data_IF_821229340129
#
_entry.id   IF_821229340129
#
_cell.length_a   1.000
_cell.length_b   1.000
_cell.length_c   1.000
_cell.angle_alpha   90.00
_cell.angle_beta   90.00
_cell.angle_gamma   90.00
#
_symmetry.space_group_name_H-M   'P 1'
#
loop_
_entity.id
_entity.type
_entity.pdbx_description
1 polymer ?
#
# COMPACT_ATOMS: atom_id res chain seq x y z
N UNK A 1 37.61 -46.49 -9.45
CA UNK A 1 37.98 -47.37 -8.49
C UNK A 1 36.63 -48.20 -8.05
N UNK A 2 36.35 -49.21 -9.01
CA UNK A 2 36.97 -50.15 -9.03
C UNK A 2 35.41 -51.22 -8.30
N UNK A 3 34.73 -51.67 -9.19
CA UNK A 3 34.67 -52.72 -9.57
C UNK A 3 33.80 -54.00 -8.40
N UNK A 4 32.99 -54.75 -8.69
CA UNK A 4 33.19 -55.50 -8.50
C UNK A 4 31.74 -56.75 -8.81
N UNK A 5 31.28 -57.05 -10.47
CA UNK A 5 30.36 -58.05 -10.77
C UNK A 5 30.57 -59.64 -10.12
N UNK A 6 29.41 -60.40 -10.04
CA UNK A 6 29.65 -62.15 -10.51
C UNK A 6 28.89 -62.33 -10.61
N UNK A 7 28.95 -63.14 -11.85
CA UNK A 7 27.87 -63.95 -12.52
C UNK A 7 27.94 -65.76 -11.87
N UNK A 8 27.21 -66.53 -11.77
CA UNK A 8 27.57 -67.74 -12.37
C UNK A 8 26.42 -68.90 -11.77
N UNK A 9 25.53 -69.17 -12.37
CA UNK A 9 25.78 -70.31 -13.84
C UNK A 9 25.23 -71.75 -12.97
N UNK A 10 24.12 -72.40 -13.76
CA UNK A 10 23.72 -73.71 -14.55
C UNK A 10 23.93 -74.66 -13.31
N UNK A 11 22.76 -75.71 -13.54
CA UNK A 11 23.00 -76.97 -14.01
C UNK A 11 21.99 -78.11 -14.29
N UNK A 12 21.46 -78.49 -15.15
CA UNK A 12 20.77 -79.48 -15.68
C UNK A 12 20.85 -80.65 -15.34
N UNK A 13 19.96 -81.46 -15.64
CA UNK A 13 19.98 -82.85 -14.85
C UNK A 13 18.06 -83.48 -14.73
N UNK A 14 17.54 -83.88 -16.19
CA UNK A 14 17.73 -85.21 -16.63
C UNK A 14 17.12 -86.69 -16.31
N UNK A 15 16.26 -87.02 -16.66
CA UNK A 15 15.49 -88.23 -17.46
C UNK A 15 14.07 -88.80 -16.67
N UNK A 16 13.18 -88.93 -17.68
CA UNK A 16 12.36 -89.31 -17.74
C UNK A 16 12.46 -91.06 -16.77
N UNK A 17 11.51 -92.35 -17.40
CA UNK A 17 9.95 -92.31 -17.93
C UNK A 17 8.69 -93.09 -17.29
N UNK A 18 7.96 -92.89 -18.01
CA UNK A 18 6.60 -94.35 -18.35
C UNK A 18 5.35 -94.46 -17.18
N UNK A 19 4.90 -93.42 -17.48
CA UNK A 19 3.46 -94.75 -17.67
C UNK A 19 2.47 -94.96 -17.71
N UNK A 20 1.26 -94.71 -17.32
CA UNK A 20 0.28 -95.00 -17.46
C UNK A 20 -0.87 -94.59 -17.88
N UNK A 21 -1.81 -94.99 -18.59
CA UNK A 21 -3.20 -94.63 -18.92
C UNK A 21 -4.46 -94.27 -18.37
N UNK A 22 -4.72 -93.14 -18.60
CA UNK A 22 -6.39 -93.74 -18.62
C UNK A 22 -7.29 -91.97 -18.82
N UNK A 23 -8.35 -91.82 -18.80
CA UNK A 23 -9.68 -91.42 -19.13
C UNK A 23 -9.48 -89.71 -18.83
N UNK A 24 -9.89 -89.95 -20.75
CA UNK A 24 -10.50 -88.80 -21.23
C UNK A 24 -12.01 -88.52 -20.25
N UNK A 25 -12.19 -87.66 -19.28
CA UNK A 25 -13.25 -86.45 -18.88
C UNK A 25 -13.74 -85.11 -19.17
N UNK A 26 -14.58 -85.08 -20.14
CA UNK A 26 -14.94 -83.76 -20.87
C UNK A 26 -15.44 -82.83 -19.95
N UNK A 27 -14.13 -81.81 -19.64
CA UNK A 27 -14.52 -80.46 -19.66
C UNK A 27 -15.86 -80.30 -20.30
N UNK A 28 -17.09 -80.18 -20.08
CA UNK A 28 -17.80 -79.26 -20.19
C UNK A 28 -17.40 -78.20 -19.77
N UNK A 29 -17.26 -76.99 -20.71
CA UNK A 29 -17.13 -75.06 -20.48
C UNK A 29 -18.84 -74.97 -20.59
N UNK A 30 -19.14 -74.55 -19.39
CA UNK A 30 -20.28 -74.30 -19.07
C UNK A 30 -20.25 -72.90 -20.35
N UNK A 31 -21.20 -72.63 -21.24
CA UNK A 31 -21.70 -71.41 -21.97
C UNK A 31 -22.17 -70.96 -20.88
N UNK A 32 -21.42 -69.45 -20.97
CA UNK A 32 -21.81 -68.63 -20.00
C UNK A 32 -23.42 -68.02 -20.15
N UNK A 33 -23.87 -68.29 -19.13
CA UNK A 33 -25.31 -67.73 -19.20
C UNK A 33 -25.96 -66.77 -20.03
N UNK A 34 -26.24 -66.39 -21.01
CA UNK A 34 -25.95 -65.09 -21.83
C UNK A 34 -27.72 -64.70 -21.13
N UNK A 35 -27.13 -63.26 -19.75
CA UNK A 35 -28.46 -62.71 -19.40
C UNK A 35 -28.39 -61.70 -20.58
N UNK A 36 -30.16 -61.63 -20.82
CA UNK A 36 -30.76 -60.74 -21.53
C UNK A 36 -30.77 -59.41 -20.79
N UNK A 37 -30.27 -58.59 -21.00
CA UNK A 37 -30.44 -57.11 -20.56
C UNK A 37 -31.20 -55.68 -21.45
N UNK A 38 -32.16 -54.93 -21.37
CA UNK A 38 -32.38 -54.00 -22.23
C UNK A 38 -30.98 -53.39 -22.11
N UNK A 39 -30.39 -52.87 -23.54
CA UNK A 39 -29.22 -51.77 -23.38
C UNK A 39 -29.90 -50.51 -24.00
N UNK A 40 -28.97 -49.20 -23.32
CA UNK A 40 -28.63 -47.72 -23.93
C UNK A 40 -27.62 -48.06 -24.58
N UNK A 41 -27.74 -47.32 -25.55
CA UNK A 41 -26.89 -46.79 -26.64
C UNK A 41 -26.67 -45.45 -25.93
N UNK A 42 -25.03 -45.87 -25.29
CA UNK A 42 -24.51 -44.11 -24.64
C UNK A 42 -24.26 -43.07 -25.83
N UNK A 43 -24.96 -41.95 -25.45
CA UNK A 43 -24.76 -40.71 -26.60
C UNK A 43 -24.41 -39.71 -26.25
N UNK A 44 -24.25 -38.63 -26.85
CA UNK A 44 -23.82 -37.26 -26.15
C UNK A 44 -25.05 -36.26 -26.72
N UNK A 45 -25.81 -36.17 -25.41
CA UNK A 45 -26.58 -34.95 -25.39
C UNK A 45 -26.50 -33.57 -24.94
N UNK A 46 -27.33 -32.72 -25.22
CA UNK A 46 -27.14 -31.24 -24.50
C UNK A 46 -28.22 -31.38 -23.62
N UNK A 47 -27.11 -31.25 -22.07
CA UNK A 47 -27.76 -31.49 -20.93
C UNK A 47 -27.57 -29.89 -20.23
N UNK A 48 -28.88 -29.69 -19.74
CA UNK A 48 -28.86 -28.72 -18.70
C UNK A 48 -28.08 -29.13 -17.07
N UNK A 49 -26.91 -29.35 -16.78
CA UNK A 49 -26.75 -29.47 -16.13
C UNK A 49 -26.28 -28.87 -14.45
N UNK A 50 -27.03 -28.22 -13.64
CA UNK A 50 -27.02 -27.89 -12.70
C UNK A 50 -25.32 -27.67 -12.06
N UNK A 51 -24.73 -27.07 -11.55
CA UNK A 51 -23.15 -26.98 -10.65
C UNK A 51 -23.22 -26.27 -9.51
N UNK A 52 -22.89 -27.14 -8.20
CA UNK A 52 -22.87 -26.74 -6.93
C UNK A 52 -21.99 -27.00 -6.33
N UNK A 53 -21.24 -25.57 -6.11
CA UNK A 53 -20.09 -25.49 -5.61
C UNK A 53 -19.98 -24.93 -3.99
N UNK A 54 -19.42 -25.29 -3.01
CA UNK A 54 -19.18 -24.60 -1.89
C UNK A 54 -18.34 -23.98 -1.49
N UNK A 55 -17.94 -22.13 -1.27
CA UNK A 55 -17.19 -21.32 -1.27
C UNK A 55 -17.70 -20.71 0.52
N UNK A 56 -16.46 -19.84 0.22
CA UNK A 56 -16.24 -19.22 1.47
C UNK A 56 -16.13 -17.27 0.97
N UNK A 57 -17.34 -16.80 1.95
CA UNK A 57 -17.02 -15.00 1.95
C UNK A 57 -15.89 -14.72 2.20
N UNK A 58 -14.87 -14.08 1.56
CA UNK A 58 -13.97 -13.45 1.65
C UNK A 58 -14.05 -11.76 1.61
N UNK A 59 -13.21 -10.76 1.91
CA UNK A 59 -13.40 -9.08 1.73
C UNK A 59 -12.40 -9.41 0.40
N UNK A 60 -13.10 -8.47 -0.57
CA UNK A 60 -11.87 -7.61 -1.67
C UNK A 60 -10.55 -7.52 -0.81
N UNK A 61 -9.50 -8.12 -1.48
CA UNK A 61 -8.45 -7.43 -1.20
C UNK A 61 -7.79 -6.47 -1.01
N UNK A 62 -8.73 -5.64 -1.99
CA UNK A 62 -7.88 -4.53 -1.78
C UNK A 62 -8.47 -3.42 -0.44
N UNK A 63 -9.41 -4.14 0.20
CA UNK A 63 -10.29 -3.58 0.55
C UNK A 63 -10.04 -4.29 1.94
N UNK A 64 -9.14 -4.57 3.08
CA UNK A 64 -9.09 -4.65 4.30
C UNK A 64 -7.61 -4.40 4.55
N UNK A 65 -7.79 -3.63 5.49
CA UNK A 65 -6.02 -2.62 5.91
C UNK A 65 -5.80 -3.01 7.09
N UNK A 66 -4.68 -3.12 7.23
CA UNK A 66 -3.95 -3.27 8.48
C UNK A 66 -3.25 -1.73 8.92
N UNK A 67 -3.95 -0.95 9.64
CA UNK A 67 -3.49 -0.14 10.05
C UNK A 67 -2.64 0.07 11.80
N UNK A 68 -0.85 0.27 11.10
CA UNK A 68 0.24 0.46 12.12
C UNK A 68 0.16 1.50 12.15
N UNK A 69 1.08 1.63 13.42
CA UNK A 69 2.00 2.94 14.07
C UNK A 69 3.40 3.04 12.91
N UNK A 70 3.70 4.27 12.61
CA UNK A 70 4.93 4.20 12.03
C UNK A 70 6.13 4.25 13.27
N UNK A 71 5.97 4.57 14.33
CA UNK A 71 6.78 4.70 15.68
C UNK A 71 6.31 3.84 17.17
N UNK A 72 7.25 3.31 17.60
CA UNK A 72 7.33 2.92 18.42
C UNK A 72 6.60 4.06 19.69
N UNK A 73 5.58 3.62 20.53
CA UNK A 73 4.75 4.38 21.61
C UNK A 73 3.95 3.64 22.63
N UNK A 74 3.59 4.46 23.74
CA UNK A 74 2.55 3.96 24.47
C UNK A 74 0.73 4.32 24.27
N UNK A 75 -0.05 3.47 23.73
CA UNK A 75 -1.46 3.57 23.79
C UNK A 75 -1.95 5.03 24.57
N UNK A 76 -2.17 5.92 24.54
CA UNK A 76 -2.59 6.86 25.86
C UNK A 76 -4.44 6.61 25.33
N UNK A 77 -4.76 6.62 24.25
CA UNK A 77 -6.57 6.64 24.42
C UNK A 77 -6.71 5.79 23.32
N UNK A 78 -7.93 5.10 23.06
CA UNK A 78 -8.63 4.15 22.36
C UNK A 78 -9.50 4.74 21.85
N UNK A 79 -10.01 5.40 20.64
CA UNK A 79 -11.42 6.35 20.34
C UNK A 79 -12.49 5.77 19.67
N UNK A 80 -12.10 4.45 19.54
CA UNK A 80 -12.80 3.49 18.63
C UNK A 80 -13.21 2.24 19.17
N UNK A 81 -14.16 0.66 18.41
CA UNK A 81 -14.25 -0.42 19.22
C UNK A 81 -14.07 -1.24 17.68
N UNK A 82 -14.05 -2.39 18.38
CA UNK A 82 -14.74 -3.75 17.23
C UNK A 82 -16.22 -3.27 16.85
N UNK A 83 -16.30 -3.13 15.51
CA UNK A 83 -17.29 -3.16 14.68
C UNK A 83 -17.76 -1.88 14.67
N UNK A 84 -17.43 -0.65 14.74
CA UNK A 84 -17.20 0.46 14.47
C UNK A 84 -17.34 0.76 13.18
N UNK A 85 -18.11 1.59 12.32
CA UNK A 85 -18.18 2.12 11.26
C UNK A 85 -17.06 3.45 11.08
N UNK A 86 -16.23 3.54 10.55
CA UNK A 86 -15.23 4.38 10.26
C UNK A 86 -15.31 4.78 9.07
N UNK A 87 -14.54 6.36 8.95
CA UNK A 87 -13.80 7.21 7.37
C UNK A 87 -12.85 7.09 7.60
N UNK A 88 -12.10 7.52 5.85
CA UNK A 88 -11.20 7.83 5.77
C UNK A 88 -10.50 9.11 6.55
N UNK A 89 -9.55 9.21 7.41
CA UNK A 89 -9.13 10.54 8.07
C UNK A 89 -10.01 10.39 9.52
N UNK A 90 -10.46 9.69 9.96
CA UNK A 90 -11.36 9.28 11.22
C UNK A 90 -10.05 9.21 12.28
N UNK A 91 -9.92 9.43 13.35
CA UNK A 91 -9.11 9.19 14.49
C UNK A 91 -9.44 8.24 15.10
N UNK A 92 -8.61 6.83 15.45
CA UNK A 92 -8.63 5.77 15.81
C UNK A 92 -8.33 5.46 17.00
N UNK A 93 -7.01 6.25 17.52
CA UNK A 93 -6.07 6.35 18.71
C UNK A 93 -4.90 7.53 18.62
N UNK A 94 -5.09 7.40 19.92
CA UNK A 94 -3.76 8.41 20.33
C UNK A 94 -2.69 7.62 21.06
N UNK A 95 -1.80 7.77 20.29
CA UNK A 95 -0.41 7.03 20.77
C UNK A 95 0.95 8.13 21.33
N UNK A 96 1.28 8.09 22.59
CA UNK A 96 2.11 8.97 23.20
C UNK A 96 3.71 8.09 22.81
N UNK A 97 4.97 8.65 22.04
CA UNK A 97 5.99 8.54 21.51
C UNK A 97 6.81 9.51 21.84
N UNK A 98 8.06 8.99 22.33
CA UNK A 98 9.28 9.89 23.03
C UNK A 98 9.93 10.49 21.19
N UNK A 99 10.30 9.48 20.31
CA UNK A 99 10.49 10.29 19.28
C UNK A 99 9.78 11.57 18.57
N UNK A 100 8.40 11.67 19.13
CA UNK A 100 7.52 12.82 18.44
C UNK A 100 8.11 13.97 19.75
N UNK A 101 8.19 12.98 21.00
CA UNK A 101 8.50 14.66 21.76
C UNK A 101 10.01 15.23 21.44
N UNK A 102 10.67 14.09 21.13
CA UNK A 102 12.20 14.94 21.06
C UNK A 102 12.12 15.21 19.69
N UNK A 103 11.37 14.87 18.85
CA UNK A 103 11.28 16.06 17.47
C UNK A 103 10.57 17.17 17.78
N UNK A 104 9.53 16.99 17.93
CA UNK A 104 9.19 18.57 18.72
C UNK A 104 10.10 19.81 19.68
N UNK A 105 10.59 19.28 19.91
CA UNK A 105 11.64 19.83 20.83
C UNK A 105 12.50 20.58 19.83
N UNK A 106 13.06 19.47 19.21
CA UNK A 106 13.62 20.25 17.79
C UNK A 106 13.24 21.11 16.93
N UNK A 107 11.93 21.29 16.70
CA UNK A 107 11.20 22.59 16.00
C UNK A 107 11.13 23.02 16.95
N UNK A 108 10.92 23.24 18.12
CA UNK A 108 10.68 24.38 18.65
C UNK A 108 11.84 25.22 18.99
N UNK A 109 13.27 24.57 19.04
CA UNK A 109 14.38 25.13 19.03
C UNK A 109 14.80 25.37 17.51
N UNK A 110 14.31 24.71 16.70
CA UNK A 110 14.76 25.54 15.28
C UNK A 110 13.90 26.95 15.00
N UNK A 111 12.26 26.65 15.40
CA UNK A 111 11.68 28.35 15.65
C UNK A 111 12.29 28.82 16.27
N UNK A 112 13.05 28.72 17.65
CA UNK A 112 13.53 30.09 18.38
C UNK A 112 15.08 30.41 17.67
N UNK A 113 15.96 29.38 17.06
CA UNK A 113 16.92 30.12 16.23
C UNK A 113 16.24 30.79 14.95
N UNK A 114 15.13 30.55 14.66
CA UNK A 114 14.90 31.37 13.32
C UNK A 114 13.92 32.73 13.68
N UNK A 115 14.08 32.69 14.75
CA UNK A 115 13.34 34.36 15.27
C UNK A 115 14.47 34.82 16.22
N UNK A 116 15.36 34.39 16.25
CA UNK A 116 16.76 35.17 16.67
C UNK A 116 17.62 35.55 15.58
N UNK A 117 17.72 34.61 14.47
CA UNK A 117 18.16 34.92 13.32
C UNK A 117 17.28 36.08 12.40
N UNK A 118 16.34 35.87 12.67
CA UNK A 118 15.39 36.72 12.21
C UNK A 118 15.73 38.81 13.00
N UNK A 119 16.13 38.44 14.25
CA UNK A 119 15.89 39.67 14.83
C UNK A 119 17.34 40.42 14.89
N UNK A 120 18.71 39.48 14.34
CA UNK A 120 19.76 39.77 13.95
C UNK A 120 19.45 40.46 12.75
N UNK A 121 19.44 39.63 11.32
CA UNK A 121 18.76 40.44 10.16
C UNK A 121 18.03 41.85 10.48
N UNK A 122 17.07 41.92 11.21
CA UNK A 122 16.70 43.53 11.25
C UNK A 122 17.74 43.89 11.51
N UNK A 123 18.15 43.79 12.76
CA UNK A 123 19.28 44.86 13.47
C UNK A 123 19.94 45.52 12.41
N UNK A 124 20.68 44.26 11.99
CA UNK A 124 21.84 44.25 10.32
C UNK A 124 21.53 45.54 9.31
N UNK A 125 20.21 45.14 8.98
CA UNK A 125 18.99 45.62 8.07
C UNK A 125 18.85 47.26 8.33
N UNK A 126 18.71 48.10 9.65
CA UNK A 126 18.12 49.04 10.33
C UNK A 126 20.06 49.69 10.21
N UNK A 127 20.54 49.14 10.55
CA UNK A 127 22.77 49.68 10.48
C UNK A 127 22.52 50.10 9.42
N UNK A 128 22.36 48.81 7.89
CA UNK A 128 22.55 49.42 6.90
C UNK A 128 21.81 50.63 6.15
N UNK A 129 20.86 50.18 6.19
CA UNK A 129 19.98 51.28 5.91
C UNK A 129 20.34 52.85 6.41
N UNK A 130 20.62 52.91 7.84
CA UNK A 130 20.94 54.52 8.82
C UNK A 130 22.57 55.31 7.63
N UNK A 131 23.35 53.81 7.78
CA UNK A 131 24.71 53.96 7.34
C UNK A 131 24.85 54.83 5.63
N UNK A 132 24.24 53.82 4.88
CA UNK A 132 24.34 53.28 3.66
C UNK A 132 23.13 54.10 2.64
N UNK A 133 22.12 53.59 2.83
CA UNK A 133 20.93 54.22 1.53
C UNK A 133 20.09 56.06 2.23
N UNK A 134 20.78 56.13 3.71
CA UNK A 134 20.29 57.48 3.92
C UNK A 134 21.21 57.76 4.73
N UNK A 135 22.28 58.54 4.44
CA UNK A 135 23.51 58.79 5.04
C UNK A 135 23.56 60.20 5.47
N UNK A 136 22.09 60.81 6.20
CA UNK A 136 22.00 62.06 6.51
C UNK A 136 23.32 62.73 6.92
N UNK A 137 24.30 61.94 8.25
CA UNK A 137 25.47 62.69 8.70
C UNK A 137 26.30 63.13 7.60
N UNK A 138 26.62 62.05 6.69
CA UNK A 138 27.33 62.64 5.57
C UNK A 138 27.12 63.58 4.87
N UNK A 139 25.60 64.00 4.26
CA UNK A 139 25.38 64.55 3.58
C UNK A 139 25.60 65.86 4.35
N UNK A 140 25.00 66.01 5.90
CA UNK A 140 25.25 67.14 6.48
C UNK A 140 27.04 67.74 6.91
N UNK A 141 28.00 66.97 7.12
CA UNK A 141 29.09 67.10 6.91
C UNK A 141 29.63 67.65 5.64
N UNK A 142 29.50 67.26 4.44
CA UNK A 142 29.67 67.92 3.25
C UNK A 142 29.48 68.97 3.36
N UNK A 143 27.75 69.26 3.37
CA UNK A 143 27.41 70.79 3.66
C UNK A 143 27.84 71.49 4.73
N UNK A 144 28.27 71.31 5.94
CA UNK A 144 29.26 71.77 6.62
C UNK A 144 30.44 72.08 6.37
N UNK A 145 31.06 71.43 5.60
CA UNK A 145 32.70 71.53 5.36
C UNK A 145 32.81 72.49 3.84
N UNK A 146 31.44 72.27 2.88
CA UNK A 146 31.46 73.66 2.19
C UNK A 146 31.27 74.61 2.48
N UNK A 147 30.58 75.25 3.75
CA UNK A 147 30.17 76.50 4.22
C UNK A 147 31.66 76.91 4.93
N UNK A 148 32.11 75.97 5.98
CA UNK A 148 33.22 76.11 6.14
C UNK A 148 34.38 76.99 5.31
N UNK A 149 34.58 75.69 4.75
CA UNK A 149 35.39 76.17 3.26
C UNK A 149 35.53 77.37 3.10
N UNK A 150 33.60 77.76 2.17
CA UNK A 150 33.60 79.24 1.74
C UNK A 150 33.64 80.53 2.63
N UNK A 151 33.64 80.29 3.65
CA UNK A 151 33.92 81.20 5.24
C UNK A 151 35.60 81.33 5.02
N UNK A 152 36.25 80.15 5.42
CA UNK A 152 37.56 80.11 5.25
C UNK A 152 38.41 81.38 4.15
N UNK A 153 37.95 80.31 2.85
CA UNK A 153 38.62 81.25 1.61
C UNK A 153 38.22 83.03 1.53
N UNK A 154 36.98 83.02 1.82
CA UNK A 154 36.43 84.59 2.10
C UNK A 154 37.12 85.46 3.19
N UNK A 155 37.30 84.78 4.72
CA UNK A 155 38.19 85.32 5.63
C UNK A 155 39.65 85.77 5.35
N UNK A 156 40.48 84.63 4.42
CA UNK A 156 41.73 84.51 3.94
C UNK A 156 41.86 85.69 2.98
N UNK A 157 40.82 85.87 1.78
CA UNK A 157 41.02 86.96 1.09
C UNK A 157 40.90 88.39 1.87
N UNK A 158 39.97 88.44 2.60
CA UNK A 158 40.01 89.59 3.31
C UNK A 158 41.19 89.94 4.49
N UNK A 159 41.87 88.95 5.10
CA UNK A 159 43.17 88.79 5.41
C UNK A 159 44.43 89.19 4.84
N UNK A 160 44.31 88.64 3.37
CA UNK A 160 45.38 89.22 2.58
C UNK A 160 45.08 90.70 1.68
N UNK A 161 44.03 91.26 1.39
CA UNK A 161 43.55 92.36 1.42
C UNK A 161 43.91 93.69 2.56
N UNK A 162 43.77 92.87 3.88
CA UNK A 162 43.99 94.03 5.25
C UNK A 162 45.81 93.79 5.12
N UNK A 163 45.92 92.91 5.26
CA UNK A 163 47.73 92.38 5.36
C UNK A 163 48.49 93.54 4.30
N UNK A 164 48.00 93.89 2.89
CA UNK A 164 48.67 94.20 1.75
C UNK A 164 48.22 96.14 2.50
N UNK A 165 46.81 96.51 2.94
CA UNK A 165 46.63 97.90 3.22
C UNK A 165 47.29 98.08 4.88
N UNK A 166 47.88 97.22 5.28
CA UNK A 166 48.46 97.23 6.52
C UNK A 166 49.77 97.76 6.42
N UNK A 167 50.49 96.81 5.50
CA UNK A 167 51.78 97.18 5.12
C UNK A 167 52.01 98.51 4.29
N UNK A 168 51.16 98.92 3.79
CA UNK A 168 50.74 100.10 3.27
C UNK A 168 50.66 101.81 4.03
N UNK A 169 50.45 101.07 5.66
CA UNK A 169 50.54 101.64 6.73
C UNK A 169 49.01 102.73 6.64
N UNK A 170 47.78 101.97 5.90
CA UNK A 170 46.98 102.72 5.73
C UNK A 170 45.61 102.09 6.62
N UNK A 171 46.22 100.94 7.80
CA UNK A 171 45.12 100.21 7.97
C UNK A 171 45.39 100.53 9.37
N UNK A 172 44.63 100.53 10.70
CA UNK A 172 45.31 100.34 12.22
C UNK A 172 45.54 99.08 12.34
N UNK A 173 46.20 98.54 13.60
CA UNK A 173 46.75 97.64 13.63
C UNK A 173 45.83 97.00 14.83
N UNK A 174 45.08 97.26 15.42
CA UNK A 174 43.92 96.78 15.27
C UNK A 174 42.79 96.11 14.48
N UNK A 175 42.88 96.58 13.52
CA UNK A 175 41.95 95.70 12.24
C UNK A 175 42.20 94.48 11.59
N UNK A 176 43.86 94.92 11.51
CA UNK A 176 44.68 93.65 10.79
C UNK A 176 44.58 92.42 12.29
N UNK A 177 44.91 92.97 13.63
CA UNK A 177 45.02 91.69 13.86
C UNK A 177 43.26 91.03 14.35
N UNK A 178 42.25 91.93 14.13
CA UNK A 178 40.65 91.35 14.04
C UNK A 178 40.80 90.36 12.70
N UNK A 179 41.30 90.70 11.51
CA UNK A 179 41.42 89.85 10.35
C UNK A 179 42.28 88.34 10.75
N UNK A 180 42.78 88.72 11.28
CA UNK A 180 44.10 87.41 11.56
C UNK A 180 43.33 86.61 12.84
N UNK A 181 42.71 87.20 13.58
CA UNK A 181 41.81 86.27 14.46
C UNK A 181 40.65 85.42 13.96
N UNK A 182 40.03 86.37 12.79
CA UNK A 182 38.61 85.66 12.05
C UNK A 182 39.46 84.89 11.02
N UNK A 183 40.45 84.93 10.30
CA UNK A 183 41.29 83.81 9.60
C UNK A 183 41.40 82.48 10.36
N UNK A 184 41.88 82.54 11.61
CA UNK A 184 42.82 81.78 12.84
C UNK A 184 41.39 81.20 13.06
N UNK A 185 39.74 81.57 12.87
CA UNK A 185 38.98 81.22 13.77
C UNK A 185 38.28 80.57 12.08
N UNK A 186 38.15 81.19 11.45
CA UNK A 186 37.97 80.36 10.32
C UNK A 186 38.51 78.97 9.76
N UNK A 187 39.55 78.84 9.47
CA UNK A 187 40.71 78.31 9.72
C UNK A 187 40.63 76.81 10.48
N UNK A 188 40.16 77.57 12.21
CA UNK A 188 39.76 76.01 13.35
C UNK A 188 38.39 75.48 12.60
N UNK A 189 37.32 76.17 12.06
CA UNK A 189 36.30 75.71 11.69
C UNK A 189 36.45 74.53 10.76
N UNK A 190 37.43 74.84 9.41
CA UNK A 190 37.48 74.40 8.47
C UNK A 190 38.20 73.07 8.69
N UNK A 191 39.05 72.91 9.51
CA UNK A 191 39.80 71.62 10.16
C UNK A 191 38.71 70.95 11.04
N UNK A 192 37.54 71.36 11.77
CA UNK A 192 36.31 70.53 12.10
C UNK A 192 36.40 70.09 11.23
N UNK A 193 35.29 70.46 10.25
CA UNK A 193 34.34 70.43 9.51
C UNK A 193 35.10 69.18 8.53
N UNK A 194 36.68 69.56 8.17
CA UNK A 194 37.44 68.22 7.44
C UNK A 194 37.50 67.13 8.15
N UNK A 195 37.50 66.78 9.29
CA UNK A 195 37.64 66.01 10.19
C UNK A 195 36.33 65.04 10.48
N UNK A 196 35.23 65.84 10.37
CA UNK A 196 34.20 65.43 10.75
C UNK A 196 33.64 64.85 9.00
N UNK A 197 33.63 65.43 8.19
CA UNK A 197 33.57 64.80 7.26
C UNK A 197 34.75 63.59 6.67
N UNK A 198 35.88 63.59 6.86
CA UNK A 198 36.55 62.71 6.75
C UNK A 198 36.11 61.61 7.11
N UNK A 199 35.56 61.61 8.68
CA UNK A 199 35.19 60.43 9.19
C UNK A 199 33.90 59.58 8.37
N UNK A 200 32.98 60.33 8.24
CA UNK A 200 31.64 59.71 7.72
C UNK A 200 31.95 59.26 6.36
N UNK A 201 32.96 60.00 5.75
CA UNK A 201 33.15 59.34 4.53
C UNK A 201 33.98 57.84 4.82
N UNK A 202 34.98 57.54 5.53
CA UNK A 202 35.33 56.73 5.90
C UNK A 202 34.14 55.44 6.30
N UNK A 203 33.56 55.68 7.29
CA UNK A 203 32.22 55.35 7.95
C UNK A 203 30.93 54.62 6.58
N UNK A 204 31.52 55.47 5.72
CA UNK A 204 30.26 54.98 3.92
C UNK A 204 31.29 54.78 3.59
N UNK A 205 32.48 54.30 3.14
CA UNK A 205 33.19 53.43 2.84
C UNK A 205 33.33 51.96 2.83
N UNK A 206 33.32 52.07 4.08
CA UNK A 206 32.84 50.80 5.34
C UNK A 206 31.89 49.99 4.77
N UNK A 207 30.77 50.26 3.63
CA UNK A 207 29.14 50.01 3.21
C UNK A 207 29.86 48.46 2.95
N UNK A 208 30.75 47.91 2.33
CA UNK A 208 30.72 46.71 1.41
C UNK A 208 30.98 46.11 3.06
N UNK A 209 31.20 45.84 4.35
CA UNK A 209 31.30 45.53 5.34
C UNK A 209 29.86 45.28 5.41
N UNK A 210 29.18 45.94 6.10
CA UNK A 210 27.80 46.34 6.01
C UNK A 210 26.88 45.44 5.55
N UNK A 211 27.34 45.69 3.67
CA UNK A 211 26.58 44.70 2.96
C UNK A 211 26.69 43.29 3.11
N UNK A 212 28.16 42.77 3.00
CA UNK A 212 28.24 42.05 4.15
C UNK A 212 27.64 41.15 5.02
N UNK A 213 27.52 41.90 6.26
CA UNK A 213 26.94 41.34 7.71
C UNK A 213 25.47 40.99 7.37
N UNK A 214 24.97 42.26 6.38
CA UNK A 214 23.55 41.88 6.12
C UNK A 214 23.13 40.48 5.52
N UNK A 215 24.24 40.25 4.27
CA UNK A 215 24.04 38.95 3.37
C UNK A 215 24.03 37.62 4.59
N UNK A 216 25.33 37.69 4.96
CA UNK A 216 25.43 36.95 5.97
C UNK A 216 24.29 36.94 7.19
N UNK A 217 23.55 37.71 7.82
CA UNK A 217 22.36 37.59 8.90
C UNK A 217 21.72 37.14 7.81
N UNK A 218 20.93 37.26 6.35
CA UNK A 218 20.22 36.83 5.72
C UNK A 218 20.11 35.38 4.88
N UNK A 219 21.62 35.05 5.05
CA UNK A 219 21.79 33.51 4.94
C UNK A 219 21.45 32.89 6.23
N UNK A 220 21.53 33.35 7.48
CA UNK A 220 21.31 32.64 8.57
C UNK A 220 20.05 32.34 8.86
N UNK A 221 18.87 33.89 8.42
CA UNK A 221 17.26 33.46 8.44
C UNK A 221 17.43 32.06 7.60
N UNK A 222 17.63 32.06 5.97
CA UNK A 222 17.76 31.25 5.18
C UNK A 222 17.64 29.97 5.91
N UNK A 223 18.76 29.99 6.32
CA UNK A 223 19.50 27.92 6.56
C UNK A 223 18.41 28.03 7.67
N UNK A 224 18.25 28.80 8.60
CA UNK A 224 16.85 28.35 9.37
C UNK A 224 16.20 27.86 9.66
N UNK A 225 15.08 28.62 8.79
CA UNK A 225 14.16 28.68 7.89
C UNK A 225 14.19 26.96 7.43
N UNK A 226 14.91 26.79 6.43
CA UNK A 226 14.88 25.70 5.97
C UNK A 226 15.22 24.26 6.55
N UNK A 227 16.17 24.47 7.27
CA UNK A 227 16.16 23.61 8.89
C UNK A 227 15.01 23.43 9.24
N UNK A 228 14.21 24.55 9.81
CA UNK A 228 12.85 24.05 10.84
C UNK A 228 11.88 23.85 9.66
N UNK A 229 11.73 23.97 8.16
CA UNK A 229 10.93 23.29 7.29
C UNK A 229 10.75 21.89 7.09
N UNK A 230 12.09 21.60 7.09
CA UNK A 230 12.82 20.24 6.77
C UNK A 230 11.99 19.29 8.42
N UNK A 231 12.29 20.03 9.40
CA UNK A 231 11.81 19.13 10.27
C UNK A 231 10.60 18.94 10.61
N UNK A 232 10.20 20.14 10.11
CA UNK A 232 8.54 20.17 10.03
C UNK A 232 7.78 19.11 9.54
N UNK A 233 8.49 18.84 7.87
CA UNK A 233 7.91 18.01 7.01
C UNK A 233 8.45 16.05 7.57
N UNK A 234 9.08 16.51 8.74
CA UNK A 234 9.73 15.24 9.09
C UNK A 234 8.56 14.28 10.27
N UNK A 235 7.84 15.55 11.10
CA UNK A 235 6.50 15.52 12.04
C UNK A 235 5.53 15.14 11.23
N UNK A 236 5.46 15.58 9.93
CA UNK A 236 4.08 15.12 8.98
C UNK A 236 4.11 14.14 8.31
N UNK A 237 5.60 13.63 8.00
CA UNK A 237 5.79 12.51 7.52
C UNK A 237 5.89 10.97 8.79
N UNK A 238 5.56 11.73 9.99
CA UNK A 238 5.56 10.25 11.06
C UNK A 238 4.34 10.11 11.36
N UNK A 239 3.37 11.52 10.68
CA UNK A 239 1.81 10.86 11.05
C UNK A 239 1.43 12.48 11.63
N UNK A 240 1.74 13.38 12.37
CA UNK A 240 1.55 14.51 12.68
C UNK A 240 0.70 15.48 11.42
N UNK A 241 -0.70 16.10 11.63
CA UNK A 241 -1.48 16.71 11.00
C UNK A 241 -0.82 17.95 10.96
N UNK A 242 -0.74 18.65 9.78
CA UNK A 242 -0.17 20.17 9.88
C UNK A 242 -0.72 21.22 10.84
N UNK A 243 -2.02 21.00 11.04
CA UNK A 243 -2.68 21.76 12.44
C UNK A 243 -1.80 21.39 13.52
N UNK A 244 -1.35 19.62 14.19
CA UNK A 244 -0.40 19.56 15.14
C UNK A 244 0.76 20.06 15.23
N UNK A 245 1.50 20.59 14.01
CA UNK A 245 2.68 20.91 13.90
C UNK A 245 2.93 22.38 14.24
N UNK A 246 1.83 22.80 13.59
CA UNK A 246 1.40 24.52 13.94
C UNK A 246 1.33 25.26 15.34
N UNK A 247 0.40 24.10 16.06
CA UNK A 247 -0.19 24.05 17.85
C UNK A 247 1.21 23.63 18.16
N UNK A 248 1.96 23.06 18.09
CA UNK A 248 2.88 22.74 18.72
C UNK A 248 4.43 23.85 18.56
N UNK A 249 4.35 24.25 17.20
CA UNK A 249 5.14 25.82 17.06
C UNK A 249 4.36 27.21 17.85
N UNK A 250 3.41 27.22 17.28
CA UNK A 250 2.78 28.46 18.22
C UNK A 250 2.67 28.44 20.12
N UNK A 251 2.54 27.50 20.55
CA UNK A 251 2.25 27.01 21.79
C UNK A 251 3.59 26.64 22.73
N UNK A 252 4.63 25.73 21.71
CA UNK A 252 6.09 25.59 22.37
C UNK A 252 5.81 24.33 23.58
N UNK A 253 4.81 23.77 23.88
CA UNK A 253 4.48 22.54 24.29
C UNK A 253 4.84 21.20 23.64
N UNK A 254 5.69 20.70 24.52
CA UNK A 254 5.89 18.85 23.92
C UNK A 254 5.00 18.19 24.18
N UNK A 255 3.74 17.53 23.58
CA UNK A 255 2.83 16.59 23.66
C UNK A 255 3.40 15.03 23.85
N UNK A 256 4.30 14.55 22.55
CA UNK A 256 4.44 13.38 22.52
C UNK A 256 3.53 12.48 21.85
N UNK A 257 2.12 13.17 21.24
CA UNK A 257 0.98 13.05 20.92
C UNK A 257 0.84 12.52 19.54
N UNK A 258 1.04 11.79 18.92
CA UNK A 258 0.39 11.10 17.50
C UNK A 258 -0.61 10.71 17.47
N UNK A 259 -1.88 11.14 16.64
CA UNK A 259 -3.21 10.26 16.22
C UNK A 259 -2.75 9.44 15.23
N UNK A 260 -3.28 8.73 15.39
CA UNK A 260 -3.35 7.60 14.42
C UNK A 260 -4.46 7.40 13.44
N UNK A 261 -4.87 7.56 12.18
CA UNK A 261 -6.36 7.76 11.45
C UNK A 261 -6.63 7.08 10.62
N UNK A 262 -7.46 6.58 10.44
CA UNK A 262 -8.33 5.74 9.63
C UNK A 262 -7.60 5.85 7.90
N UNK A 263 -7.21 4.93 7.22
CA UNK A 263 -6.47 4.73 6.05
C UNK A 263 -7.56 4.75 5.04
N UNK A 264 -8.59 3.88 5.22
CA UNK A 264 -9.76 3.19 4.38
C UNK A 264 -11.19 3.95 5.04
N UNK A 265 -12.13 3.93 4.48
CA UNK A 265 -13.55 3.50 5.11
C UNK A 265 -13.85 2.21 5.14
N UNK A 266 -14.39 1.67 6.43
CA UNK A 266 -14.80 0.15 6.54
C UNK A 266 -15.46 0.06 7.96
N UNK A 267 -15.70 -1.40 8.10
CA UNK A 267 -15.64 -1.36 9.53
C UNK A 267 -14.14 -1.84 9.85
N UNK A 268 -14.24 -1.67 11.89
CA UNK A 268 -12.98 -2.27 12.62
C UNK A 268 -13.35 -3.71 12.60
N UNK A 269 -12.81 -4.71 12.02
CA UNK A 269 -13.07 -6.07 12.04
C UNK A 269 -11.91 -6.13 13.33
N UNK A 270 -11.02 -6.01 13.23
CA UNK A 270 -10.11 -6.37 14.50
C UNK A 270 -9.33 -5.04 15.16
N UNK A 271 -8.99 -5.45 16.86
CA UNK A 271 -8.58 -4.27 17.62
C UNK A 271 -7.42 -5.35 18.30
N UNK A 272 -5.85 -4.91 18.15
CA UNK A 272 -5.26 -5.65 18.78
C UNK A 272 -4.22 -4.74 19.72
N UNK A 273 -5.06 -3.47 20.06
CA UNK A 273 -4.41 -2.72 21.37
C UNK A 273 -5.51 -2.58 22.27
N UNK A 274 -4.63 -2.03 23.73
CA UNK A 274 -5.26 -1.24 24.53
C UNK A 274 -4.51 -0.38 25.27
N UNK A 275 -5.63 0.24 25.90
CA UNK A 275 -5.01 1.67 26.84
C UNK A 275 -3.76 1.46 27.46
N UNK A 276 -3.02 1.89 27.52
CA UNK A 276 -1.33 1.75 27.96
C UNK A 276 -0.42 0.86 28.05
N UNK A 277 -0.94 -0.04 26.63
CA UNK A 277 -0.21 -1.07 25.90
C UNK A 277 0.74 -0.07 25.45
N UNK A 278 1.47 -1.05 24.63
CA UNK A 278 2.80 -0.38 24.07
C UNK A 278 3.25 -1.19 22.60
N UNK A 279 3.26 -0.11 21.59
CA UNK A 279 2.77 -0.69 19.89
C UNK A 279 4.26 -0.27 19.48
N UNK A 280 4.17 -1.19 18.56
CA UNK A 280 5.79 -1.54 17.07
C UNK A 280 5.47 -1.43 16.04
N UNK A 281 6.18 -0.47 15.14
CA UNK A 281 6.01 -0.45 13.82
C UNK A 281 5.71 -1.74 12.91
N UNK A 282 5.79 -2.92 13.63
CA UNK A 282 5.19 -3.86 12.62
C UNK A 282 4.23 -4.92 13.14
N UNK A 283 3.09 -4.03 14.18
CA UNK A 283 2.47 -4.80 14.64
C UNK A 283 1.16 -3.73 14.27
N UNK A 284 0.18 -4.60 13.31
CA UNK A 284 -1.33 -4.33 13.29
C UNK A 284 -1.81 -3.89 14.53
N UNK A 285 -2.46 -2.39 14.60
CA UNK A 285 -3.36 -2.53 15.53
C UNK A 285 -4.40 -2.31 15.07
N UNK A 286 -4.95 -2.23 13.80
CA UNK A 286 -6.53 -2.48 13.73
C UNK A 286 -6.29 -2.69 12.71
N UNK A 287 -7.69 -3.87 12.37
CA UNK A 287 -7.91 -4.05 10.80
C UNK A 287 -9.04 -3.34 10.64
N UNK A 288 -9.02 -2.68 9.29
CA UNK A 288 -10.45 -2.14 8.68
C UNK A 288 -10.83 -2.46 7.48
N UNK A 289 -11.90 -3.39 7.58
CA UNK A 289 -12.56 -3.82 6.11
C UNK A 289 -13.36 -3.01 5.93
N UNK A 290 -13.85 -2.97 4.01
CA UNK A 290 -14.66 -2.80 4.17
C UNK A 290 -15.69 -3.81 3.39
N UNK A 291 -16.90 -4.21 4.27
CA UNK A 291 -17.52 -4.89 3.76
C UNK A 291 -18.67 -4.87 2.47
N UNK A 292 -18.35 -3.97 1.80
CA UNK A 292 -19.62 -3.45 1.37
C UNK A 292 -20.16 -3.91 -0.16
N UNK A 293 -18.61 -4.81 -1.00
CA UNK A 293 -18.74 -5.65 -1.43
C UNK A 293 -18.13 -6.72 -0.86
N UNK A 294 -18.40 -8.10 -1.34
CA UNK A 294 -17.88 -9.28 -1.02
C UNK A 294 -17.50 -10.27 -2.00
N UNK A 295 -16.11 -11.06 -1.55
CA UNK A 295 -16.18 -12.02 -2.79
C UNK A 295 -16.43 -13.83 -2.19
N UNK A 296 -17.31 -14.12 -3.16
CA UNK A 296 -16.99 -15.61 -2.69
C UNK A 296 -15.92 -16.65 -3.69
N UNK A 297 -15.29 -17.17 -2.46
CA UNK A 297 -14.53 -17.65 -2.97
C UNK A 297 -14.93 -18.97 -3.25
N UNK A 298 -14.99 -20.41 -4.42
CA UNK A 298 -14.86 -21.71 -4.37
C UNK A 298 -13.89 -22.23 -5.32
N UNK A 299 -14.24 -23.88 -4.84
CA UNK A 299 -12.76 -24.29 -5.73
C UNK A 299 -13.62 -25.03 -6.48
N UNK A 300 -13.74 -24.99 -7.90
CA UNK A 300 -14.27 -25.75 -9.15
C UNK A 300 -13.23 -27.22 -9.45
N UNK A 301 -14.07 -27.92 -9.94
CA UNK A 301 -13.16 -29.01 -9.97
C UNK A 301 -12.68 -28.89 -11.90
N UNK A 302 -11.46 -29.20 -11.80
CA UNK A 302 -10.84 -28.62 -13.70
C UNK A 302 -11.72 -29.25 -14.93
N UNK A 303 -12.14 -30.70 -14.35
CA UNK A 303 -12.96 -31.55 -15.24
C UNK A 303 -14.77 -30.70 -15.96
N UNK A 304 -15.06 -29.65 -15.21
CA UNK A 304 -15.88 -28.20 -15.04
C UNK A 304 -15.37 -26.88 -15.65
N UNK A 305 -14.74 -27.01 -16.07
CA UNK A 305 -13.65 -25.35 -16.35
C UNK A 305 -13.86 -24.48 -17.47
N UNK A 306 -14.85 -25.44 -18.31
CA UNK A 306 -15.20 -25.42 -19.63
C UNK A 306 -16.55 -24.50 -20.03
N UNK A 307 -17.02 -25.13 -18.23
CA UNK A 307 -18.80 -24.43 -18.10
C UNK A 307 -18.40 -23.28 -17.43
N UNK A 308 -17.41 -22.66 -16.85
CA UNK A 308 -17.14 -21.40 -16.07
C UNK A 308 -16.70 -20.45 -16.84
N UNK A 309 -16.99 -19.30 -17.46
CA UNK A 309 -16.71 -18.86 -17.80
C UNK A 309 -16.81 -16.71 -17.13
N UNK A 310 -15.93 -15.86 -17.03
CA UNK A 310 -15.96 -14.64 -16.14
C UNK A 310 -17.43 -13.95 -16.78
N UNK A 311 -18.18 -13.38 -15.76
CA UNK A 311 -19.08 -13.02 -16.60
C UNK A 311 -20.40 -13.72 -16.29
N UNK A 312 -20.18 -15.63 -15.98
CA UNK A 312 -21.45 -16.35 -15.72
C UNK A 312 -22.32 -16.14 -13.86
N UNK A 313 -23.38 -15.90 -14.55
CA UNK A 313 -24.38 -15.78 -13.36
C UNK A 313 -24.12 -17.19 -12.21
N UNK A 314 -24.75 -16.52 -11.13
CA UNK A 314 -24.16 -17.54 -10.25
C UNK A 314 -25.58 -17.17 -9.11
N UNK A 315 -26.49 -18.06 -8.37
CA UNK A 315 -27.06 -17.81 -7.07
C UNK A 315 -26.36 -18.43 -6.11
N UNK A 316 -26.27 -17.39 -5.17
CA UNK A 316 -25.52 -18.00 -4.08
C UNK A 316 -26.37 -17.64 -2.51
N UNK A 317 -26.19 -18.74 -1.74
CA UNK A 317 -26.94 -19.01 -0.60
C UNK A 317 -26.52 -19.52 0.33
N UNK A 318 -26.23 -18.63 1.59
CA UNK A 318 -25.43 -18.23 2.60
C UNK A 318 -25.83 -19.14 3.78
N UNK A 319 -25.14 -19.85 4.75
CA UNK A 319 -25.56 -20.94 5.69
C UNK A 319 -26.16 -19.94 6.85
N UNK A 320 -25.60 -18.83 6.96
CA UNK A 320 -26.59 -17.57 8.11
C UNK A 320 -27.87 -16.94 7.69
N UNK A 321 -28.06 -17.34 5.95
CA UNK A 321 -29.11 -16.97 6.01
C UNK A 321 -30.24 -17.61 4.44
N UNK A 322 -30.60 -18.78 4.88
CA UNK A 322 -31.01 -20.42 4.04
C UNK A 322 -31.91 -19.18 3.31
N UNK A 323 -32.96 -18.49 3.57
CA UNK A 323 -33.93 -18.16 2.99
C UNK A 323 -33.80 -17.20 1.95
N UNK A 324 -32.49 -16.59 1.95
CA UNK A 324 -32.11 -15.00 0.92
C UNK A 324 -30.97 -16.04 0.07
N UNK A 325 -31.54 -15.62 -1.18
CA UNK A 325 -30.55 -15.77 -2.42
C UNK A 325 -29.94 -14.76 -2.87
N UNK A 326 -28.63 -14.83 -3.03
CA UNK A 326 -27.84 -13.57 -3.81
C UNK A 326 -27.41 -13.95 -4.67
N UNK A 327 -27.45 -12.82 -5.98
CA UNK A 327 -27.28 -13.01 -7.63
C UNK A 327 -26.00 -12.51 -7.43
N UNK A 328 -25.05 -13.14 -7.52
CA UNK A 328 -23.41 -12.64 -8.25
C UNK A 328 -22.95 -13.08 -9.81
N UNK A 329 -21.87 -12.32 -9.85
CA UNK A 329 -21.35 -13.12 -11.23
C UNK A 329 -19.93 -13.53 -11.23
N UNK A 330 -19.47 -14.27 -11.90
CA UNK A 330 -18.07 -14.58 -11.29
C UNK A 330 -17.24 -14.00 -12.17
N UNK A 331 -16.30 -13.69 -11.19
CA UNK A 331 -15.26 -12.32 -11.60
C UNK A 331 -14.20 -12.48 -11.60
N UNK A 332 -13.83 -13.87 -11.31
CA UNK A 332 -12.03 -13.91 -11.42
C UNK A 332 -12.38 -15.53 -11.39
N UNK A 333 -11.55 -16.49 -12.37
CA UNK A 333 -11.12 -17.49 -12.51
C UNK A 333 -9.09 -17.63 -12.42
N UNK A 334 -9.04 -18.41 -11.48
CA UNK A 334 -7.59 -18.59 -11.47
C UNK A 334 -6.72 -19.19 -12.53
N UNK A 335 -5.61 -19.06 -13.14
CA UNK A 335 -5.12 -19.56 -13.91
C UNK A 335 -4.44 -20.63 -13.57
N UNK A 336 -4.08 -20.95 -12.06
CA UNK A 336 -3.38 -22.41 -11.51
C UNK A 336 -4.34 -23.25 -10.96
N UNK A 337 -4.47 -24.39 -11.62
CA UNK A 337 -4.73 -25.73 -10.66
C UNK A 337 -3.84 -26.18 -9.60
N UNK A 338 -4.76 -26.33 -8.43
CA UNK A 338 -4.02 -26.60 -7.55
C UNK A 338 -3.60 -28.40 -7.54
N UNK A 339 -2.01 -28.40 -7.46
CA UNK A 339 -2.04 -29.63 -7.98
C UNK A 339 -2.70 -31.17 -6.94
N UNK A 340 -2.90 -30.91 -5.53
CA UNK A 340 -3.44 -31.96 -4.94
C UNK A 340 -4.95 -32.42 -5.00
N UNK A 341 -5.65 -30.92 -5.48
CA UNK A 341 -7.15 -30.88 -5.37
C UNK A 341 -7.71 -31.39 -6.53
N UNK A 342 -6.69 -30.61 -7.64
CA UNK A 342 -7.42 -31.06 -9.21
C UNK A 342 -8.56 -29.95 -9.19
N UNK A 343 -8.59 -28.70 -8.28
CA UNK A 343 -8.89 -27.77 -8.36
C UNK A 343 -9.13 -26.25 -8.87
N UNK A 344 -9.59 -25.58 -9.96
CA UNK A 344 -9.02 -23.76 -9.81
C UNK A 344 -10.18 -23.29 -9.21
N UNK A 345 -9.87 -22.33 -8.53
CA UNK A 345 -10.43 -21.29 -7.34
C UNK A 345 -10.87 -20.10 -8.73
N UNK A 346 -12.38 -20.08 -8.06
CA UNK A 346 -13.14 -19.26 -8.79
C UNK A 346 -13.55 -18.28 -7.79
N UNK A 347 -13.47 -16.49 -8.24
CA UNK A 347 -14.21 -15.60 -7.27
C UNK A 347 -15.74 -14.99 -7.64
N UNK A 348 -16.71 -14.43 -7.07
CA UNK A 348 -17.86 -14.62 -7.24
C UNK A 348 -18.29 -13.31 -6.75
N UNK A 349 -18.38 -11.79 -7.32
CA UNK A 349 -18.49 -10.80 -6.65
C UNK A 349 -20.03 -10.58 -6.51
N UNK A 350 -20.08 -10.10 -5.02
CA UNK A 350 -21.34 -9.95 -4.60
C UNK A 350 -21.58 -8.77 -3.74
N UNK A 351 -22.63 -7.66 -4.22
CA UNK A 351 -23.44 -6.99 -3.50
C UNK A 351 -23.56 -7.05 -2.20
N UNK A 352 -23.07 -6.40 -1.27
CA UNK A 352 -23.09 -6.67 0.25
C UNK A 352 -23.48 -5.30 1.16
N UNK A 353 -24.65 -4.25 0.47
CA UNK A 353 -24.95 -3.13 1.20
C UNK A 353 -25.74 -3.21 2.51
N UNK A 354 -26.39 -3.64 2.97
CA UNK A 354 -26.82 -4.31 4.26
C UNK A 354 -25.57 -4.65 5.32
N UNK A 355 -24.70 -5.34 4.84
CA UNK A 355 -23.21 -5.60 5.64
C UNK A 355 -23.53 -6.68 6.13
N UNK A 356 -24.41 -7.57 5.80
CA UNK A 356 -25.02 -8.78 7.05
C UNK A 356 -24.07 -9.76 6.00
N UNK A 357 -23.11 -9.92 5.08
CA UNK A 357 -22.56 -11.01 4.52
C UNK A 357 -21.13 -10.59 5.34
N UNK A 358 -20.62 -11.74 6.07
CA UNK A 358 -19.39 -11.67 6.65
C UNK A 358 -17.76 -12.37 6.47
N UNK A 359 -17.16 -11.91 6.67
CA UNK A 359 -15.97 -12.78 6.16
C UNK A 359 -15.86 -13.95 6.99
N UNK A 360 -15.24 -15.31 6.05
CA UNK A 360 -15.31 -16.67 6.53
C UNK A 360 -16.72 -17.50 6.63
N UNK A 361 -18.12 -16.83 6.24
CA UNK A 361 -19.44 -17.40 6.32
C UNK A 361 -19.58 -18.32 4.90
N UNK A 362 -19.86 -19.58 5.19
CA UNK A 362 -19.76 -20.39 4.20
C UNK A 362 -20.89 -20.12 3.40
N UNK A 363 -20.98 -20.50 2.10
CA UNK A 363 -21.39 -20.09 0.57
C UNK A 363 -21.66 -21.75 -0.09
N UNK A 364 -23.05 -21.52 -0.60
CA UNK A 364 -23.38 -22.84 -1.77
C UNK A 364 -24.01 -21.96 -2.80
N UNK A 365 -23.12 -22.12 -3.65
CA UNK A 365 -22.81 -21.01 -5.09
C UNK A 365 -23.29 -22.53 -5.92
N UNK A 366 -24.70 -21.84 -6.82
CA UNK A 366 -24.97 -22.77 -7.85
C UNK A 366 -25.33 -22.23 -8.93
N UNK A 367 -24.49 -22.49 -10.42
CA UNK A 367 -24.50 -21.87 -11.58
C UNK A 367 -25.27 -22.01 -12.20
N UNK A 368 -25.78 -20.95 -12.86
CA UNK A 368 -26.93 -21.36 -13.78
C UNK A 368 -26.50 -22.09 -14.64
N UNK A 369 -27.54 -23.00 -14.78
CA UNK A 369 -27.40 -24.62 -15.94
C UNK A 369 -26.82 -24.19 -17.27
N UNK A 370 -26.16 -24.46 -18.32
CA UNK A 370 -25.08 -23.81 -19.08
C UNK A 370 -25.61 -25.42 -19.83
N UNK A 371 -25.60 -25.49 -21.05
CA UNK A 371 -25.82 -26.75 -22.42
C UNK A 371 -24.68 -27.16 -22.68
N UNK A 372 -24.48 -28.15 -22.13
CA UNK A 372 -23.06 -29.15 -22.40
C UNK A 372 -23.30 -30.10 -22.89
N UNK A 373 -22.62 -30.69 -24.09
CA UNK A 373 -22.73 -31.88 -24.99
C UNK A 373 -21.53 -32.36 -23.49
N UNK A 374 -22.67 -33.45 -23.17
CA UNK A 374 -22.00 -34.59 -22.27
C UNK A 374 -22.75 -36.49 -22.60
N UNK A 375 -21.43 -37.75 -22.52
CA UNK A 375 -22.14 -38.64 -22.51
C UNK A 375 -22.80 -38.63 -21.43
N UNK A 376 -24.28 -39.33 -21.80
CA UNK A 376 -25.15 -39.90 -20.66
C UNK A 376 -25.47 -41.11 -20.32
N UNK A 377 -25.86 -41.60 -19.61
CA UNK A 377 -26.60 -42.87 -19.26
C UNK A 377 -27.93 -42.84 -18.11
N UNK A 378 -28.87 -43.76 -18.46
CA UNK A 378 -29.76 -43.59 -17.63
C UNK A 378 -29.02 -44.18 -16.00
N UNK A 379 -29.89 -42.68 -14.62
CA UNK A 379 -29.25 -43.60 -13.64
C UNK A 379 -29.49 -45.09 -13.32
N UNK A 380 -30.63 -45.86 -13.57
CA UNK A 380 -30.62 -46.90 -13.40
C UNK A 380 -30.00 -47.94 -13.75
N UNK A 381 -28.80 -47.30 -15.25
CA UNK A 381 -27.51 -48.46 -15.94
C UNK A 381 -26.55 -48.34 -14.44
N UNK A 382 -26.27 -47.44 -13.86
CA UNK A 382 -24.89 -46.91 -12.85
C UNK A 382 -25.27 -48.09 -11.08
N UNK A 383 -24.60 -48.67 -11.19
CA UNK A 383 -24.31 -49.67 -9.77
C UNK A 383 -22.54 -49.81 -9.11
N UNK A 384 -22.94 -49.45 -7.90
CA UNK A 384 -21.61 -48.88 -6.32
C UNK A 384 -21.49 -50.50 -6.16
N UNK A 385 -20.21 -50.65 -6.38
CA UNK A 385 -19.35 -51.65 -5.87
C UNK A 385 -18.11 -50.81 -5.27
N UNK A 386 -17.98 -51.37 -3.71
CA UNK A 386 -16.66 -50.28 -3.02
C UNK A 386 -16.82 -49.32 -3.36
N UNK A 387 -17.51 -48.47 -3.26
CA UNK A 387 -17.90 -46.91 -2.84
C UNK A 387 -17.38 -46.27 -4.28
N UNK A 388 -17.25 -47.18 -5.52
CA UNK A 388 -16.96 -46.61 -6.41
C UNK A 388 -18.27 -47.17 -8.00
N UNK A 389 -18.75 -45.88 -8.31
CA UNK A 389 -19.90 -46.43 -9.86
C UNK A 389 -19.13 -46.93 -10.57
N UNK A 390 -19.99 -48.44 -11.09
CA UNK A 390 -19.74 -49.32 -12.48
C UNK A 390 -21.01 -49.03 -13.15
N UNK A 391 -21.11 -49.58 -14.11
CA UNK A 391 -21.70 -49.59 -15.66
C UNK A 391 -21.12 -51.04 -16.28
N UNK A 392 -22.42 -51.84 -16.72
CA UNK A 392 -22.43 -52.98 -17.61
C UNK A 392 -22.63 -52.82 -19.06
N UNK A 393 -21.03 -52.76 -19.96
CA UNK A 393 -20.80 -52.72 -21.25
C UNK A 393 -20.73 -53.81 -22.12
N UNK A 394 -21.70 -53.86 -23.04
CA UNK A 394 -21.91 -55.28 -23.66
C UNK A 394 -21.13 -54.96 -24.71
N UNK A 395 -20.65 -56.37 -24.72
CA UNK A 395 -18.86 -56.65 -25.57
C UNK A 395 -19.47 -57.34 -26.63
N UNK A 396 -18.14 -57.31 -27.68
CA UNK A 396 -18.54 -57.78 -29.21
C UNK A 396 -18.80 -59.21 -29.15
N UNK A 397 -18.85 -59.97 -28.18
CA UNK A 397 -19.14 -61.55 -27.72
C UNK A 397 -20.37 -61.89 -27.26
N UNK A 398 -21.67 -60.47 -27.04
CA UNK A 398 -22.21 -60.69 -26.49
C UNK A 398 -22.85 -60.81 -25.74
N UNK A 399 -21.80 -60.67 -24.59
CA UNK A 399 -22.11 -60.79 -22.95
C UNK A 399 -21.63 -59.06 -22.40
N UNK A 400 -21.70 -58.74 -21.29
CA UNK A 400 -21.44 -57.91 -20.74
C UNK A 400 -20.52 -57.75 -19.87
N UNK A 401 -19.54 -56.51 -19.90
CA UNK A 401 -18.27 -56.22 -18.91
C UNK A 401 -18.90 -55.46 -18.02
N UNK A 402 -18.01 -55.49 -16.63
CA UNK A 402 -18.15 -54.58 -15.91
C UNK A 402 -16.74 -53.72 -15.95
N UNK A 403 -17.32 -52.62 -15.85
CA UNK A 403 -16.38 -51.13 -16.22
C UNK A 403 -16.89 -50.07 -15.19
N UNK A 404 -15.41 -49.35 -14.18
CA UNK A 404 -15.63 -48.31 -13.42
C UNK A 404 -15.75 -47.14 -14.60
N UNK A 405 -16.45 -46.28 -14.26
CA UNK A 405 -16.90 -45.21 -14.66
C UNK A 405 -16.85 -44.05 -13.52
N UNK A 406 -16.36 -42.76 -14.22
CA UNK A 406 -16.56 -41.86 -13.65
C UNK A 406 -17.63 -40.44 -13.56
N UNK A 407 -18.52 -40.49 -12.86
CA UNK A 407 -19.93 -40.08 -13.03
C UNK A 407 -19.45 -37.95 -13.07
N UNK A 408 -20.39 -37.68 -13.69
CA UNK A 408 -20.20 -36.29 -13.64
C UNK A 408 -21.93 -35.59 -13.32
N UNK A 409 -22.32 -34.32 -13.22
CA UNK A 409 -23.90 -33.70 -13.40
C UNK A 409 -24.67 -35.27 -13.42
N UNK A 410 -26.10 -34.67 -12.58
CA UNK A 410 -27.26 -35.32 -12.79
C UNK A 410 -28.55 -34.63 -13.08
N UNK A 411 -29.14 -35.68 -13.76
CA UNK A 411 -30.55 -34.77 -13.43
C UNK A 411 -31.37 -36.03 -13.43
N UNK A 412 -33.10 -35.82 -13.09
CA UNK A 412 -33.94 -36.63 -13.10
C UNK A 412 -33.46 -37.98 -13.46
N UNK A 413 -33.39 -38.47 -14.26
CA UNK A 413 -33.27 -39.04 -15.46
C UNK A 413 -32.35 -39.81 -16.06
N UNK A 414 -31.11 -39.35 -16.07
CA UNK A 414 -30.05 -39.22 -16.64
C UNK A 414 -28.85 -38.81 -15.42
N UNK A 415 -27.78 -39.88 -15.69
CA UNK A 415 -26.39 -39.46 -15.16
C UNK A 415 -25.27 -39.11 -16.23
N UNK A 416 -24.34 -37.95 -16.50
CA UNK A 416 -22.86 -37.95 -17.04
C UNK A 416 -21.92 -38.60 -16.38
N UNK A 417 -21.33 -39.18 -17.86
CA UNK A 417 -19.75 -40.12 -17.81
C UNK A 417 -19.09 -39.19 -18.06
N UNK A 418 -18.12 -38.93 -17.19
CA UNK A 418 -17.50 -37.86 -17.94
C UNK A 418 -16.14 -38.96 -18.07
N UNK A 419 -15.90 -40.31 -17.64
CA UNK A 419 -14.79 -41.09 -18.16
C UNK A 419 -15.55 -42.99 -18.18
N UNK A 420 -14.61 -43.61 -18.91
CA UNK A 420 -14.85 -45.18 -18.49
C UNK A 420 -16.09 -45.93 -19.68
N UNK A 421 -16.58 -44.71 -20.36
CA UNK A 421 -17.75 -45.48 -21.61
C UNK A 421 -17.40 -44.37 -22.63
N UNK A 422 -17.44 -44.90 -24.27
CA UNK A 422 -17.31 -44.33 -25.29
C UNK A 422 -18.48 -44.31 -25.73
N UNK A 423 -18.75 -43.08 -26.73
CA UNK A 423 -20.29 -42.81 -27.68
C UNK A 423 -20.36 -44.16 -28.52
N UNK A 424 -21.72 -44.27 -28.24
CA UNK A 424 -21.66 -45.21 -28.89
C UNK A 424 -22.08 -46.89 -28.12
N UNK A 425 -21.48 -46.85 -27.03
CA UNK A 425 -21.39 -47.86 -26.49
C UNK A 425 -22.67 -48.41 -25.92
N UNK A 426 -23.02 -49.69 -25.72
CA UNK A 426 -24.12 -50.17 -25.30
C UNK A 426 -24.10 -50.31 -23.91
N UNK A 427 -25.03 -49.64 -23.21
CA UNK A 427 -25.36 -49.88 -21.60
C UNK A 427 -26.09 -50.82 -21.07
N UNK A 428 -26.26 -51.68 -19.86
CA UNK A 428 -27.34 -52.29 -20.07
C UNK A 428 -28.14 -51.41 -18.67
N UNK A 429 -29.36 -51.58 -18.58
CA UNK A 429 -30.20 -50.86 -17.80
C UNK A 429 -31.25 -51.30 -17.07
N UNK A 430 -31.09 -52.48 -17.04
CA UNK A 430 -32.14 -53.43 -16.42
C UNK A 430 -31.45 -54.94 -16.28
N UNK A 431 -31.78 -56.05 -15.18
CA UNK A 431 -31.19 -57.26 -14.70
C UNK A 431 -29.46 -56.71 -14.17
N UNK A 432 -29.29 -55.85 -13.29
CA UNK A 432 -27.87 -55.34 -13.22
C UNK A 432 -27.55 -56.07 -12.44
N UNK A 433 -28.39 -57.07 -11.15
CA UNK A 433 -28.08 -57.56 -10.44
C UNK A 433 -27.88 -59.30 -10.81
N UNK A 434 -28.41 -59.80 -11.69
CA UNK A 434 -28.11 -60.81 -12.54
C UNK A 434 -26.75 -60.82 -13.15
N UNK A 435 -26.55 -59.59 -14.12
CA UNK A 435 -25.34 -59.21 -15.07
C UNK A 435 -24.06 -59.55 -13.80
N UNK A 436 -24.49 -59.04 -12.27
CA UNK A 436 -23.27 -58.93 -11.28
C UNK A 436 -23.18 -60.16 -10.75
N UNK A 437 -23.72 -61.27 -10.55
CA UNK A 437 -23.88 -62.68 -10.08
C UNK A 437 -22.86 -63.46 -11.31
N UNK A 438 -23.30 -63.47 -12.21
CA UNK A 438 -22.81 -63.71 -13.43
C UNK A 438 -21.29 -63.32 -13.97
N UNK A 439 -20.65 -61.66 -13.51
CA UNK A 439 -19.60 -61.16 -13.14
C UNK A 439 -18.56 -61.79 -12.16
N UNK A 440 -19.12 -62.31 -10.53
CA UNK A 440 -18.71 -62.61 -10.30
C UNK A 440 -17.88 -64.42 -9.50
N UNK A 441 -18.83 -65.03 -10.70
CA UNK A 441 -18.54 -66.48 -11.19
C UNK A 441 -17.52 -66.63 -11.74
N UNK A 442 -16.66 -65.62 -12.56
CA UNK A 442 -15.35 -65.51 -13.31
C UNK A 442 -14.83 -64.50 -12.81
#
# INVERSE_FOLDING_TARGET
MDAGATQQSVSEGSAGPAGSKSSFNGLFKKRPKVVNARTFQAEVQNLALPLHLKGTIEPDFNKEVDVTSHLSGRVQKVLVKPGDIVKVGQALTVVESRDVSELEAEVVEAKLKLTGAKNHEHREKIIYDEAVERPKSLIEARTAFKDATARRDLAESEFKRTESLFKEKILAAKDFSAAKAELAHAQANYEQASASLQREQHMFENKALLKTDLQVARGEVHRSSQHLDTLKQRLEFLGMTPAGVRRTIESGKLSGELTIFATVSGIITQMEIAEGEVVAPDKPMFTITDLSVVLVRADLPETHLSRVQIGTGVKITVAGYPDRVFSGKVSFIAERVNRDTHMVAIRVRLENPDRKLKKNMSAAIDLEPTLVKVLVCPKGAIFEKKGQPYVFVKNEQGGFDERSIITGGETADVTEICSGVKAGELIAVDNLDKLRAASSER
#
